data_IF_516372582741
#
_entry.id   IF_516372582741
#
_cell.length_a   1.000
_cell.length_b   1.000
_cell.length_c   1.000
_cell.angle_alpha   90.00
_cell.angle_beta   90.00
_cell.angle_gamma   90.00
#
_symmetry.space_group_name_H-M   'P 1'
#
loop_
_entity.id
_entity.type
_entity.pdbx_description
1 polymer ?
#
# COMPACT_ATOMS: atom_id res chain seq x y z
N UNK A 1 37.12 -43.94 6.70
CA UNK A 1 37.34 -42.82 5.38
C UNK A 1 35.80 -42.93 5.25
N UNK A 2 35.33 -42.53 5.04
CA UNK A 2 33.83 -42.23 4.79
C UNK A 2 33.29 -40.75 4.07
N UNK A 3 33.05 -41.29 2.92
CA UNK A 3 32.68 -40.59 1.64
C UNK A 3 31.90 -39.43 1.87
N UNK A 4 31.59 -37.88 2.13
CA UNK A 4 30.91 -37.60 1.81
C UNK A 4 30.17 -37.72 0.60
N UNK A 5 28.50 -37.74 0.41
CA UNK A 5 28.06 -37.87 -0.78
C UNK A 5 27.46 -36.24 -1.49
N UNK A 6 28.49 -35.69 -2.11
CA UNK A 6 27.76 -34.59 -2.50
C UNK A 6 26.62 -34.64 -3.41
N UNK A 7 25.64 -34.18 -3.12
CA UNK A 7 23.70 -34.03 -3.56
C UNK A 7 24.24 -33.56 -4.78
N UNK A 8 24.29 -33.55 -6.32
CA UNK A 8 24.91 -33.34 -7.63
C UNK A 8 23.08 -32.52 -7.35
N UNK A 9 22.37 -31.37 -6.82
CA UNK A 9 21.66 -30.76 -7.40
C UNK A 9 20.75 -30.87 -9.14
N UNK A 10 19.82 -31.69 -9.27
CA UNK A 10 19.29 -31.58 -11.00
C UNK A 10 19.35 -30.27 -11.42
N UNK A 11 19.69 -30.06 -12.90
CA UNK A 11 19.50 -28.82 -13.52
C UNK A 11 18.29 -27.82 -13.68
N UNK A 12 17.19 -28.60 -13.47
CA UNK A 12 15.74 -28.44 -12.99
C UNK A 12 15.56 -27.59 -11.43
N UNK A 13 16.20 -28.37 -10.66
CA UNK A 13 16.34 -27.90 -9.66
C UNK A 13 17.01 -26.51 -9.23
N UNK A 14 18.16 -26.40 -9.76
CA UNK A 14 18.76 -25.03 -9.98
C UNK A 14 18.15 -23.87 -10.38
N UNK A 15 17.40 -24.47 -11.47
CA UNK A 15 16.67 -23.17 -12.50
C UNK A 15 15.07 -22.96 -11.61
N UNK A 16 14.97 -23.82 -11.05
CA UNK A 16 13.41 -23.60 -9.86
C UNK A 16 14.42 -22.62 -8.36
N UNK A 17 15.32 -23.16 -8.04
CA UNK A 17 15.69 -21.98 -6.80
C UNK A 17 16.03 -20.71 -7.49
N UNK A 18 16.76 -20.90 -8.72
CA UNK A 18 16.69 -19.57 -9.38
C UNK A 18 15.84 -18.26 -9.90
N UNK A 19 14.94 -19.35 -10.19
CA UNK A 19 13.22 -18.63 -9.94
C UNK A 19 12.55 -18.08 -8.99
N UNK A 20 12.76 -18.44 -8.17
CA UNK A 20 12.44 -18.65 -6.55
C UNK A 20 13.51 -17.26 -6.25
N UNK A 21 14.41 -17.80 -6.21
CA UNK A 21 15.30 -16.37 -5.82
C UNK A 21 15.01 -15.08 -5.74
N UNK A 22 14.57 -14.90 -7.05
CA UNK A 22 14.14 -13.62 -8.12
C UNK A 22 12.71 -13.13 -7.85
N UNK A 23 11.82 -14.09 -6.77
CA UNK A 23 10.36 -14.12 -6.75
C UNK A 23 10.14 -13.00 -5.28
N UNK A 24 9.35 -11.92 -5.15
CA UNK A 24 9.00 -11.71 -4.03
C UNK A 24 7.33 -11.58 -3.78
N UNK A 25 7.08 -11.58 -3.23
CA UNK A 25 5.48 -11.69 -2.62
C UNK A 25 4.74 -10.08 -2.23
N UNK A 26 4.23 -9.75 -3.41
CA UNK A 26 3.27 -8.39 -2.49
C UNK A 26 2.34 -9.00 -1.85
N UNK A 27 1.55 -8.56 -0.79
CA UNK A 27 0.70 -9.60 0.49
C UNK A 27 -0.35 -7.79 0.20
N UNK A 28 -0.94 -8.31 -0.49
CA UNK A 28 -2.11 -7.86 -1.14
C UNK A 28 -3.45 -7.99 -1.91
N UNK A 29 -4.19 -8.33 -1.57
CA UNK A 29 -5.32 -8.55 -2.17
C UNK A 29 -6.57 -7.47 -3.23
N UNK A 30 -6.36 -6.42 -2.51
CA UNK A 30 -6.68 -5.20 -2.69
C UNK A 30 -6.38 -4.91 -4.68
N UNK A 31 -7.46 -4.99 -5.81
CA UNK A 31 -7.34 -4.24 -7.10
C UNK A 31 -6.51 -3.61 -7.08
N UNK A 32 -7.05 -2.18 -6.99
CA UNK A 32 -6.74 -0.70 -6.85
C UNK A 32 -5.18 -1.01 -6.42
N UNK A 33 -4.74 -1.31 -5.73
CA UNK A 33 -3.75 -1.60 -4.95
C UNK A 33 -2.87 -2.25 -5.96
N UNK A 34 -3.16 -3.47 -6.39
CA UNK A 34 -2.57 -3.83 -7.28
C UNK A 34 -1.97 -3.40 -8.75
N UNK A 35 -3.25 -2.61 -8.96
CA UNK A 35 -2.60 -2.35 -10.37
C UNK A 35 -1.88 -1.25 -10.35
N UNK A 36 -2.23 -0.40 -9.02
CA UNK A 36 -0.89 0.89 -8.83
C UNK A 36 0.84 0.28 -8.84
N UNK A 37 0.62 -0.48 -8.08
CA UNK A 37 1.72 -1.23 -7.94
C UNK A 37 2.57 -1.85 -8.64
N UNK A 38 1.74 -2.85 -9.40
CA UNK A 38 2.24 -3.33 -10.80
C UNK A 38 2.89 -2.45 -11.99
N UNK A 39 1.81 -0.76 -11.98
CA UNK A 39 2.95 -0.04 -12.91
C UNK A 39 4.58 0.78 -11.62
N UNK A 40 4.25 0.59 -10.95
CA UNK A 40 5.05 1.50 -10.33
C UNK A 40 6.83 0.63 -10.06
N UNK A 41 6.57 -0.58 -9.81
CA UNK A 41 7.55 -1.68 -9.49
C UNK A 41 7.81 -1.67 -11.33
N UNK A 42 7.10 -1.71 -12.20
CA UNK A 42 7.47 -1.80 -14.06
C UNK A 42 8.34 -0.81 -13.93
N UNK A 43 7.90 0.60 -13.49
CA UNK A 43 8.87 2.15 -13.63
C UNK A 43 10.29 1.87 -12.93
N UNK A 44 10.25 0.83 -11.66
CA UNK A 44 11.69 1.22 -10.80
C UNK A 44 12.47 -0.07 -11.33
N UNK A 45 12.42 -1.00 -12.50
CA UNK A 45 13.04 -1.61 -13.27
C UNK A 45 13.55 -2.93 -12.42
N UNK A 46 12.66 -3.19 -11.10
CA UNK A 46 13.34 -4.22 -10.54
C UNK A 46 13.79 -5.76 -10.79
N UNK A 47 14.70 -5.77 -11.12
CA UNK A 47 15.21 -7.39 -11.46
C UNK A 47 14.25 -8.72 -10.80
N UNK A 48 13.16 -8.59 -10.03
CA UNK A 48 12.43 -9.54 -9.44
C UNK A 48 11.70 -9.26 -9.76
N UNK A 49 10.34 -10.64 -9.70
CA UNK A 49 9.30 -10.75 -10.27
C UNK A 49 8.16 -10.48 -8.91
N UNK A 50 7.42 -9.71 -9.06
CA UNK A 50 6.37 -9.39 -7.79
C UNK A 50 5.15 -10.48 -8.10
N UNK A 51 4.78 -11.37 -6.97
CA UNK A 51 3.63 -12.34 -6.94
C UNK A 51 2.34 -12.03 -5.91
N UNK A 52 1.28 -11.10 -6.47
CA UNK A 52 0.02 -10.99 -5.94
C UNK A 52 -0.05 -12.31 -4.83
N UNK A 53 -0.36 -12.16 -3.27
CA UNK A 53 -0.43 -13.13 -2.36
C UNK A 53 -1.73 -14.05 -2.63
N UNK A 54 -2.56 -13.93 -2.80
CA UNK A 54 -3.66 -14.27 -3.73
C UNK A 54 -3.50 -15.20 -4.82
N UNK A 55 -2.40 -15.46 -6.02
CA UNK A 55 -2.01 -16.24 -6.77
C UNK A 55 -1.43 -17.37 -5.97
N UNK A 56 -1.12 -17.22 -4.49
CA UNK A 56 -0.37 -18.63 -3.94
C UNK A 56 -1.28 -18.55 -2.98
N UNK A 57 -2.46 -18.35 -3.23
CA UNK A 57 -3.77 -18.87 -1.94
C UNK A 57 -3.31 -18.41 -0.54
N UNK A 58 -2.36 -17.23 -0.22
CA UNK A 58 -2.68 -17.13 0.81
C UNK A 58 -3.56 -15.55 1.50
N UNK A 59 -4.69 -16.43 2.30
CA UNK A 59 -5.13 -15.92 3.06
C UNK A 59 -4.84 -14.12 3.38
N UNK A 60 -5.78 -13.15 3.94
CA UNK A 60 -5.46 -11.97 4.24
C UNK A 60 -4.40 -12.09 5.90
N UNK A 61 -3.71 -11.20 6.14
CA UNK A 61 -3.53 -11.11 7.88
C UNK A 61 -4.52 -10.41 8.42
N UNK A 62 -4.51 -10.87 9.29
CA UNK A 62 -5.68 -10.24 10.90
C UNK A 62 -4.68 -9.03 10.94
N UNK A 63 -5.09 -7.39 10.47
CA UNK A 63 -4.33 -6.19 11.04
C UNK A 63 -4.72 -5.80 12.27
N UNK A 64 -4.38 -6.19 13.04
CA UNK A 64 -4.83 -6.05 14.51
C UNK A 64 -3.52 -4.95 15.19
N UNK A 65 -2.52 -4.23 14.17
CA UNK A 65 -1.71 -2.93 14.84
C UNK A 65 -2.87 -1.68 14.96
N UNK A 66 -2.32 -1.11 15.65
CA UNK A 66 -2.46 0.83 16.18
C UNK A 66 -2.20 1.50 14.92
N UNK A 67 -1.08 1.22 14.50
CA UNK A 67 -0.91 2.26 13.02
C UNK A 67 -1.09 1.30 12.02
N UNK A 68 0.13 1.95 10.62
CA UNK A 68 0.03 1.74 9.43
C UNK A 68 1.04 1.25 9.94
N UNK A 69 2.29 1.17 10.22
CA UNK A 69 3.82 0.20 9.87
C UNK A 69 3.72 -0.89 10.60
N UNK A 70 2.98 -1.18 11.88
CA UNK A 70 2.33 -2.34 12.33
C UNK A 70 1.68 -3.17 11.81
N UNK A 71 0.73 -3.05 10.90
CA UNK A 71 -0.34 -3.52 9.91
C UNK A 71 0.65 -4.08 8.47
N UNK A 72 1.67 -2.96 8.28
CA UNK A 72 2.60 -3.46 7.18
C UNK A 72 4.06 -4.61 7.46
N UNK A 73 3.79 -4.46 8.49
CA UNK A 73 4.90 -5.51 9.25
C UNK A 73 3.74 -6.63 9.65
N UNK A 74 2.93 -6.89 9.89
CA UNK A 74 2.05 -7.81 10.48
C UNK A 74 1.71 -8.50 9.42
N UNK A 75 1.21 -8.26 8.14
CA UNK A 75 1.23 -8.15 6.51
C UNK A 75 2.24 -9.05 6.00
N UNK A 76 3.28 -8.41 5.62
CA UNK A 76 4.76 -8.53 5.33
C UNK A 76 5.46 -9.65 6.21
N UNK A 77 5.09 -10.07 7.14
CA UNK A 77 5.32 -11.00 8.07
C UNK A 77 4.76 -12.45 8.12
N UNK A 78 3.20 -12.84 7.61
CA UNK A 78 2.48 -13.10 7.73
C UNK A 78 2.50 -13.88 5.97
N UNK A 79 2.70 -13.35 4.79
CA UNK A 79 2.69 -14.12 3.69
C UNK A 79 4.11 -14.21 3.54
N UNK A 80 4.96 -13.52 4.14
CA UNK A 80 6.64 -14.63 3.98
C UNK A 80 6.17 -16.15 4.54
N UNK A 81 5.71 -16.30 5.92
CA UNK A 81 5.64 -17.02 6.90
C UNK A 81 5.22 -18.18 5.94
N UNK A 82 4.11 -17.94 5.28
CA UNK A 82 2.71 -18.81 4.14
C UNK A 82 3.85 -19.21 2.92
N UNK A 83 4.73 -18.31 2.52
CA UNK A 83 5.01 -18.42 0.78
C UNK A 83 6.59 -19.02 1.51
N UNK A 84 7.46 -18.35 2.43
CA UNK A 84 8.86 -18.75 2.41
C UNK A 84 9.93 -17.61 1.34
N UNK A 85 8.95 -16.72 0.84
CA UNK A 85 9.56 -15.88 0.18
C UNK A 85 9.87 -14.34 0.77
N UNK A 86 10.74 -13.38 0.03
CA UNK A 86 10.95 -12.39 0.55
C UNK A 86 9.79 -11.24 0.03
N UNK A 87 9.05 -10.44 1.15
CA UNK A 87 7.62 -10.20 0.89
C UNK A 87 7.33 -8.91 1.22
N UNK A 88 7.16 -8.27 0.38
CA UNK A 88 6.43 -6.62 0.23
C UNK A 88 5.25 -6.47 0.93
N UNK A 89 4.70 -5.57 1.55
CA UNK A 89 3.13 -5.37 2.43
C UNK A 89 3.38 -3.79 2.08
N UNK A 90 1.89 -3.03 1.94
CA UNK A 90 1.55 -1.96 2.14
C UNK A 90 0.30 -1.69 3.43
N UNK A 91 0.17 -0.79 4.35
CA UNK A 91 -0.78 -0.45 4.52
C UNK A 91 -1.04 1.00 4.51
N UNK A 92 -2.04 1.43 3.90
CA UNK A 92 -2.25 3.04 3.28
C UNK A 92 -3.70 3.04 3.67
N UNK A 93 -3.84 4.45 3.46
CA UNK A 93 -5.37 5.45 4.14
C UNK A 93 -5.40 6.83 4.10
N UNK A 94 -6.56 7.20 4.33
CA UNK A 94 -6.94 8.49 4.83
C UNK A 94 -6.35 9.13 6.08
N UNK A 95 -5.43 9.87 6.28
CA UNK A 95 -5.86 10.52 7.61
C UNK A 95 -6.21 11.95 7.82
N UNK A 96 -7.11 12.79 8.14
CA UNK A 96 -7.86 13.72 8.17
C UNK A 96 -7.52 14.60 9.76
N UNK A 97 -6.78 15.05 9.98
CA UNK A 97 -6.10 15.96 11.40
C UNK A 97 -7.43 16.41 12.34
N UNK A 98 -8.48 16.76 11.38
CA UNK A 98 -9.49 17.60 12.36
C UNK A 98 -10.26 16.60 13.16
N UNK A 99 -10.31 15.67 12.32
CA UNK A 99 -11.37 14.04 12.72
C UNK A 99 -10.05 13.42 13.99
N UNK A 100 -9.20 13.79 14.53
CA UNK A 100 -8.38 12.90 14.93
C UNK A 100 -7.44 11.81 14.15
N UNK A 101 -7.05 12.27 13.14
CA UNK A 101 -6.45 11.47 12.08
C UNK A 101 -7.56 10.46 11.34
N UNK A 102 -9.13 10.27 11.68
CA UNK A 102 -9.68 9.16 11.58
C UNK A 102 -10.24 9.39 9.56
N UNK A 103 -10.10 8.44 8.83
CA UNK A 103 -10.29 7.51 9.04
C UNK A 103 -9.09 6.59 9.57
N UNK A 104 -7.99 6.95 9.13
CA UNK A 104 -6.50 6.34 9.59
C UNK A 104 -6.35 4.84 8.89
N UNK A 105 -5.90 3.82 9.59
CA UNK A 105 -6.24 2.60 9.45
C UNK A 105 -7.23 1.65 9.53
N UNK A 106 -8.52 2.56 9.23
CA UNK A 106 -9.67 1.90 9.33
C UNK A 106 -10.36 2.72 7.76
N UNK A 107 -9.04 3.05 6.83
CA UNK A 107 -9.89 3.80 5.70
C UNK A 107 -10.94 2.57 4.58
N UNK A 108 -9.84 1.49 4.71
CA UNK A 108 -11.01 0.74 3.78
C UNK A 108 -12.50 0.06 4.15
N UNK A 109 -12.61 0.00 5.66
CA UNK A 109 -13.93 -0.26 5.70
C UNK A 109 -14.36 1.26 7.32
N UNK A 110 -14.24 2.43 6.66
CA UNK A 110 -14.90 3.47 7.72
C UNK A 110 -16.31 3.23 7.98
N UNK A 111 -16.78 3.09 7.22
CA UNK A 111 -18.63 2.85 7.16
C UNK A 111 -19.27 1.18 7.36
N UNK A 112 -18.11 0.82 7.96
CA UNK A 112 -17.89 -0.70 8.56
C UNK A 112 -18.06 -1.91 7.17
N UNK A 113 -18.21 -1.48 6.28
CA UNK A 113 -18.30 -2.47 5.28
C UNK A 113 -16.79 -2.49 4.10
N UNK A 114 -15.82 -3.21 4.09
CA UNK A 114 -14.94 -3.06 3.56
C UNK A 114 -14.71 -3.07 1.95
N UNK A 115 -13.95 -2.46 1.37
CA UNK A 115 -13.89 -2.15 0.04
C UNK A 115 -15.22 -1.28 -0.25
N UNK A 116 -16.16 -0.78 0.33
CA UNK A 116 -16.79 0.18 -0.30
C UNK A 116 -16.92 1.91 -0.26
N UNK A 117 -16.56 1.78 -0.88
CA UNK A 117 -15.66 3.08 -1.19
C UNK A 117 -16.95 4.45 -1.25
N UNK A 118 -17.47 4.25 -1.99
CA UNK A 118 -19.36 4.98 -2.02
C UNK A 118 -19.79 5.05 -0.73
N UNK A 119 -20.09 4.37 0.21
CA UNK A 119 -20.51 4.47 1.74
C UNK A 119 -19.15 5.26 2.50
N UNK A 120 -17.78 4.71 2.30
CA UNK A 120 -16.45 5.37 2.91
C UNK A 120 -16.55 6.94 2.97
N UNK A 121 -17.06 7.24 1.32
CA UNK A 121 -16.66 9.14 1.43
C UNK A 121 -17.96 9.12 1.91
N UNK A 122 -19.41 8.99 1.18
CA UNK A 122 -20.76 9.55 2.48
C UNK A 122 -20.36 9.80 3.89
N UNK A 123 -20.01 8.47 4.49
CA UNK A 123 -19.48 8.69 5.95
C UNK A 123 -18.59 9.58 6.19
N UNK A 124 -17.56 10.39 5.31
CA UNK A 124 -16.19 10.91 5.39
C UNK A 124 -16.89 12.43 5.43
N UNK A 125 -18.28 12.88 4.64
CA UNK A 125 -18.60 13.77 4.28
C UNK A 125 -19.37 14.06 4.93
N UNK A 126 -20.26 13.45 6.01
CA UNK A 126 -21.01 13.22 7.18
C UNK A 126 -20.68 13.80 8.43
N UNK A 127 -19.34 13.17 8.93
CA UNK A 127 -18.63 13.39 9.85
C UNK A 127 -17.75 14.56 9.24
N UNK A 128 -17.58 15.47 8.65
CA UNK A 128 -17.23 16.60 8.48
C UNK A 128 -17.89 17.99 8.18
N UNK A 129 -19.20 17.54 7.76
CA UNK A 129 -20.39 18.31 8.09
C UNK A 129 -20.35 19.54 8.96
N UNK A 130 -20.48 18.89 10.51
CA UNK A 130 -20.62 19.73 11.53
C UNK A 130 -19.10 21.10 11.77
N UNK A 131 -18.23 20.40 11.34
CA UNK A 131 -16.80 21.12 11.20
C UNK A 131 -17.07 21.73 10.35
N UNK A 132 -17.58 22.01 9.41
CA UNK A 132 -17.57 22.68 8.25
C UNK A 132 -19.41 23.58 8.52
N UNK A 133 -20.16 23.45 8.87
CA UNK A 133 -21.46 24.50 9.96
C UNK A 133 -20.71 25.19 10.77
N UNK A 134 -19.79 24.69 11.77
CA UNK A 134 -19.27 26.05 12.89
C UNK A 134 -18.03 26.91 12.05
N UNK A 135 -17.64 26.47 10.71
CA UNK A 135 -16.18 27.22 10.34
C UNK A 135 -15.97 26.78 9.00
N UNK A 136 -17.35 27.77 8.10
CA UNK A 136 -17.66 27.51 6.83
C UNK A 136 -16.69 27.42 5.77
N UNK A 137 -15.37 28.74 6.62
CA UNK A 137 -14.33 28.88 5.55
C UNK A 137 -13.03 28.09 5.77
N UNK A 138 -13.20 27.36 6.49
CA UNK A 138 -12.01 26.16 7.18
C UNK A 138 -11.81 25.54 5.50
N UNK A 139 -10.03 25.52 5.60
CA UNK A 139 -10.04 24.29 4.76
C UNK A 139 -9.59 22.91 5.00
N UNK A 140 -10.09 21.76 4.90
CA UNK A 140 -9.98 21.00 5.51
C UNK A 140 -9.28 19.87 5.16
N UNK A 141 -7.83 19.98 5.76
CA UNK A 141 -6.78 19.23 5.20
C UNK A 141 -6.81 17.48 5.14
N UNK A 142 -6.12 17.17 4.47
CA UNK A 142 -6.12 15.61 4.51
C UNK A 142 -4.48 14.88 4.49
N UNK A 143 -4.31 14.03 4.59
CA UNK A 143 -3.19 13.50 4.31
C UNK A 143 -3.40 11.79 3.98
N UNK A 144 -3.09 11.61 2.43
CA UNK A 144 -2.60 10.32 2.05
C UNK A 144 -1.81 9.46 2.65
N UNK A 145 -1.55 8.22 3.21
CA UNK A 145 -0.45 7.93 3.58
C UNK A 145 -0.26 6.43 3.09
N UNK A 146 0.65 5.95 3.10
CA UNK A 146 1.21 4.82 2.32
C UNK A 146 2.70 4.20 3.33
N UNK A 147 2.64 2.51 4.15
CA UNK A 147 3.41 2.60 4.21
C UNK A 147 4.09 1.21 3.91
N UNK A 148 4.93 0.96 3.39
CA UNK A 148 5.73 -0.09 3.15
C UNK A 148 6.62 -0.70 4.15
N UNK A 149 6.16 -1.96 4.30
CA UNK A 149 6.98 -2.81 4.99
C UNK A 149 7.70 -4.14 3.78
N UNK A 150 9.20 -4.25 4.05
CA UNK A 150 9.90 -5.03 3.18
C UNK A 150 10.46 -6.28 4.11
N UNK A 151 10.33 -7.40 4.10
CA UNK A 151 11.05 -8.42 5.04
C UNK A 151 12.06 -9.79 3.99
N UNK A 152 12.78 -10.03 4.46
CA UNK A 152 13.37 -10.93 3.60
C UNK A 152 13.19 -12.05 3.89
N UNK A 153 12.26 -12.38 4.87
CA UNK A 153 11.78 -13.60 5.84
C UNK A 153 10.86 -13.45 6.80
N UNK A 154 9.99 -14.39 7.26
CA UNK A 154 9.10 -14.33 8.31
C UNK A 154 9.99 -13.58 9.56
N UNK A 155 10.39 -13.82 9.88
CA UNK A 155 11.29 -13.15 11.19
C UNK A 155 12.36 -12.48 11.12
N UNK A 156 12.23 -11.90 9.93
CA UNK A 156 13.73 -10.72 9.85
C UNK A 156 13.62 -9.46 10.90
N UNK A 157 14.75 -9.43 11.43
CA UNK A 157 15.04 -8.61 12.61
C UNK A 157 14.66 -6.98 12.41
N UNK A 158 15.64 -7.15 10.76
CA UNK A 158 15.32 -5.63 10.24
C UNK A 158 14.69 -5.33 8.86
N UNK A 159 13.35 -5.56 9.24
CA UNK A 159 12.58 -4.88 7.77
C UNK A 159 13.23 -3.49 7.37
N UNK A 160 12.53 -3.59 5.70
CA UNK A 160 13.17 -2.15 5.10
C UNK A 160 11.35 -1.61 5.66
N UNK A 161 11.48 -0.21 6.01
CA UNK A 161 10.41 0.61 6.20
C UNK A 161 10.37 1.45 5.49
N UNK A 162 9.49 1.71 4.18
CA UNK A 162 9.39 3.26 3.49
C UNK A 162 7.67 4.01 3.61
N UNK A 163 8.19 5.40 3.47
CA UNK A 163 6.81 5.60 3.99
C UNK A 163 6.98 6.91 2.74
N UNK A 164 5.03 7.11 2.22
CA UNK A 164 5.12 8.69 1.51
C UNK A 164 3.84 8.70 2.10
N UNK A 165 3.86 10.36 2.14
CA UNK A 165 3.02 11.35 2.42
C UNK A 165 2.31 11.95 1.35
N UNK A 166 0.97 12.40 1.12
CA UNK A 166 0.30 13.46 0.24
C UNK A 166 -0.89 14.13 0.73
N UNK A 167 -0.01 14.93 0.91
CA UNK A 167 -0.94 16.03 1.55
C UNK A 167 -2.09 16.88 0.40
N UNK A 168 -3.09 17.22 0.84
CA UNK A 168 -4.36 17.92 0.32
C UNK A 168 -5.32 18.12 1.13
N UNK A 169 -6.54 18.85 0.22
CA UNK A 169 -7.79 18.93 1.22
C UNK A 169 -8.61 18.26 0.63
N UNK A 170 -9.61 18.19 1.45
CA UNK A 170 -10.59 17.35 1.38
C UNK A 170 -11.97 18.47 1.17
N UNK A 171 -12.68 17.46 0.11
CA UNK A 171 -14.01 18.37 -0.73
C UNK A 171 -14.90 17.95 0.23
N UNK A 172 -16.49 18.75 0.26
CA UNK A 172 -17.07 18.15 0.52
C UNK A 172 -18.44 17.83 -0.45
N UNK A 173 -18.00 17.19 -1.64
CA UNK A 173 -18.23 16.81 -2.82
C UNK A 173 -17.54 16.10 -3.27
N UNK A 174 -18.50 14.91 -4.17
CA UNK A 174 -17.05 13.79 -4.78
C UNK A 174 -16.69 15.00 -6.73
N UNK A 175 -15.69 14.63 -7.05
CA UNK A 175 -15.36 15.29 -8.21
C UNK A 175 -14.30 14.18 -9.29
N UNK A 176 -14.18 13.88 -10.28
CA UNK A 176 -13.92 12.82 -11.04
C UNK A 176 -13.75 11.69 -10.94
N UNK A 177 -13.66 10.68 -11.99
CA UNK A 177 -14.40 9.29 -12.10
C UNK A 177 -13.19 8.24 -12.08
N UNK A 178 -12.43 8.82 -11.91
CA UNK A 178 -10.56 8.22 -11.87
C UNK A 178 -10.36 7.51 -10.09
N UNK A 179 -8.89 6.31 -10.21
CA UNK A 179 -8.73 6.26 -9.15
C UNK A 179 -9.66 5.02 -8.23
N UNK A 180 -10.07 4.90 -7.05
CA UNK A 180 -10.16 4.51 -5.98
C UNK A 180 -10.35 5.81 -4.49
N UNK A 181 -11.04 4.48 -3.60
CA UNK A 181 -10.81 5.05 -2.38
C UNK A 181 -11.34 6.59 -1.81
N UNK A 182 -10.84 7.60 -1.29
CA UNK A 182 -11.28 8.91 -1.22
C UNK A 182 -10.50 9.86 -2.03
N UNK A 183 -9.76 9.15 -3.44
CA UNK A 183 -9.52 10.12 -4.45
C UNK A 183 -10.67 11.15 -4.66
N UNK A 184 -11.80 10.84 -5.01
CA UNK A 184 -12.81 12.01 -6.09
C UNK A 184 -13.25 13.36 -4.86
N UNK A 185 -12.39 12.77 -3.26
CA UNK A 185 -12.56 13.70 -2.30
C UNK A 185 -11.67 14.55 -2.16
N UNK A 186 -10.29 13.87 -2.28
CA UNK A 186 -8.80 14.43 -2.55
C UNK A 186 -8.42 15.44 -3.39
N UNK A 187 -8.63 17.20 -2.83
CA UNK A 187 -7.90 17.63 -3.79
C UNK A 187 -6.93 18.56 -3.51
N UNK A 188 -6.21 18.48 -4.75
CA UNK A 188 -4.72 19.05 -4.61
C UNK A 188 -4.70 20.75 -5.14
N UNK A 189 -4.42 21.47 -4.79
CA UNK A 189 -4.60 22.79 -4.62
C UNK A 189 -3.29 23.53 -5.88
N UNK A 190 -1.70 22.64 -5.74
CA UNK A 190 -1.16 23.20 -6.79
C UNK A 190 -1.91 22.97 -8.00
N UNK A 191 -2.54 21.69 -8.21
CA UNK A 191 -2.86 21.02 -9.40
C UNK A 191 -4.02 21.84 -10.05
N UNK A 192 -5.39 22.74 -8.97
CA UNK A 192 -6.07 22.77 -9.16
C UNK A 192 -7.64 21.17 -10.37
N UNK A 193 -6.84 20.49 -9.12
CA UNK A 193 -7.96 19.10 -9.00
C UNK A 193 -7.80 18.17 -8.43
N UNK A 194 -8.82 17.09 -8.64
CA UNK A 194 -8.81 15.72 -7.66
C UNK A 194 -7.77 14.42 -7.74
N UNK A 195 -7.79 13.96 -6.79
CA UNK A 195 -6.61 12.47 -6.91
C UNK A 195 -7.20 11.78 -7.97
N UNK A 196 -9.07 12.06 -8.06
CA UNK A 196 -9.58 10.98 -9.52
C UNK A 196 -9.54 11.57 -10.44
N UNK A 197 -9.01 12.89 -10.63
CA UNK A 197 -9.17 13.77 -11.97
C UNK A 197 -7.82 13.21 -12.52
N UNK A 198 -6.65 13.01 -11.67
CA UNK A 198 -5.33 12.74 -12.80
C UNK A 198 -5.35 11.52 -13.64
N UNK A 199 -4.30 11.54 -14.44
CA UNK A 199 -3.95 10.38 -14.91
C UNK A 199 -3.22 9.03 -14.19
N UNK A 200 -3.59 8.08 -14.45
CA UNK A 200 -2.30 7.26 -13.84
C UNK A 200 -1.27 7.06 -13.95
N UNK A 201 -0.75 7.78 -14.61
CA UNK A 201 0.72 8.22 -14.42
C UNK A 201 1.36 9.11 -13.62
N UNK A 202 0.35 10.48 -13.90
CA UNK A 202 0.51 11.51 -13.23
C UNK A 202 0.18 11.35 -11.54
N UNK A 203 -0.73 10.45 -11.34
CA UNK A 203 -0.94 10.38 -9.60
C UNK A 203 0.26 9.75 -9.05
N UNK A 204 0.72 8.64 -10.35
CA UNK A 204 1.71 7.47 -9.45
C UNK A 204 2.84 8.43 -9.22
N UNK A 205 3.45 9.73 -10.03
CA UNK A 205 4.61 10.43 -9.65
C UNK A 205 4.44 11.13 -8.82
N UNK A 206 3.42 11.37 -7.99
CA UNK A 206 3.17 12.12 -6.84
C UNK A 206 2.75 11.78 -5.68
N UNK A 207 1.97 10.60 -5.98
CA UNK A 207 1.11 10.12 -5.04
C UNK A 207 1.58 9.37 -3.37
N UNK A 208 1.27 9.50 -2.50
CA UNK A 208 2.00 8.81 -0.97
C UNK A 208 2.61 7.41 -1.64
N UNK A 209 2.19 6.23 -2.47
CA UNK A 209 2.55 4.99 -2.83
C UNK A 209 3.59 4.82 -3.79
N UNK A 210 3.75 6.37 -4.44
CA UNK A 210 5.00 6.98 -5.62
C UNK A 210 5.89 7.02 -4.67
N UNK A 211 5.95 7.54 -4.14
CA UNK A 211 6.78 8.11 -2.84
C UNK A 211 7.29 7.30 -2.13
N UNK A 212 6.58 6.36 -1.41
CA UNK A 212 7.08 5.29 -0.68
C UNK A 212 7.56 4.12 -1.57
N UNK A 213 7.48 3.56 -2.46
CA UNK A 213 8.24 2.96 -3.64
C UNK A 213 9.66 3.45 -3.89
N UNK A 214 9.23 4.91 -4.29
CA UNK A 214 10.65 5.29 -4.63
C UNK A 214 11.75 5.55 -3.43
N UNK A 215 10.96 5.60 -2.08
CA UNK A 215 12.01 5.45 -0.65
C UNK A 215 12.68 4.03 -0.39
N UNK A 216 11.65 2.89 -0.82
CA UNK A 216 11.66 1.51 -0.08
C UNK A 216 13.01 1.04 -1.71
N UNK A 217 12.76 1.66 -3.05
CA UNK A 217 14.13 1.37 -3.99
C UNK A 217 15.52 2.37 -3.44
N UNK A 218 15.18 3.06 -2.69
CA UNK A 218 16.87 3.70 -2.07
C UNK A 218 17.62 2.84 -1.23
N UNK A 219 16.55 2.26 -0.52
CA UNK A 219 17.44 1.46 0.57
C UNK A 219 17.45 -0.27 0.27
N UNK A 220 16.65 -0.55 -0.81
CA UNK A 220 17.42 -2.06 -1.51
C UNK A 220 18.97 -2.37 -2.11
N UNK A 221 19.21 -3.13 -1.49
CA UNK A 221 21.01 -3.49 -1.69
C UNK A 221 20.93 -3.68 -3.19
N UNK A 222 21.61 -2.70 -4.24
CA UNK A 222 21.26 -2.88 -5.79
C UNK A 222 22.77 -3.81 -6.08
#
# INVERSE_FOLDING_TARGET
MTQASSANLTSQEHLTQTKLANQWVLASNNKGKLGEFKRLFAAADLAVTIVPQGQLNIEDAIEDGLSFVENAIIKARHASRASGLPTIADDSGLCVPVLGNAPGIYSARYAGEHGNDAKNNAKLIADLQPIRAAKPDTLIKGVFVCVLAMVRHADDPLPIIAQGLWHGEILDTPYGDGGFGYDPLFWLPDLQATAASLSAEDKNSISHRGQAIEQLMAQLPL
#
